data_IF_884585443390
#
_entry.id   IF_884585443390
#
_cell.length_a   1.000
_cell.length_b   1.000
_cell.length_c   1.000
_cell.angle_alpha   90.00
_cell.angle_beta   90.00
_cell.angle_gamma   90.00
#
_symmetry.space_group_name_H-M   'P 1'
#
loop_
_entity.id
_entity.type
_entity.pdbx_description
1 polymer ?
#
# COMPACT_ATOMS: atom_id res chain seq x y z
N UNK A 1 9.88 -2.34 -12.78
CA UNK A 1 7.97 -1.78 -13.16
C UNK A 1 8.86 -0.54 -13.96
N UNK A 2 7.73 0.43 -14.35
CA UNK A 2 7.96 1.42 -14.88
C UNK A 2 7.96 2.80 -13.74
N UNK A 3 9.19 3.90 -13.84
CA UNK A 3 9.30 4.17 -12.77
C UNK A 3 8.38 5.72 -12.13
N UNK A 4 7.19 5.84 -13.35
CA UNK A 4 6.44 7.05 -13.15
C UNK A 4 4.95 6.26 -12.46
N UNK A 5 5.11 4.50 -12.75
CA UNK A 5 4.34 4.17 -12.19
C UNK A 5 4.60 4.16 -10.35
N UNK A 6 5.65 3.67 -9.81
CA UNK A 6 6.15 3.78 -9.03
C UNK A 6 5.93 4.76 -7.38
N UNK A 7 6.28 5.89 -8.78
CA UNK A 7 5.88 7.16 -7.99
C UNK A 7 4.08 7.46 -7.69
N UNK A 8 3.83 7.44 -8.64
CA UNK A 8 1.96 7.24 -8.45
C UNK A 8 1.80 6.43 -7.19
N UNK A 9 2.21 5.40 -7.02
CA UNK A 9 1.93 4.09 -5.77
C UNK A 9 2.31 4.68 -4.76
N UNK A 10 3.70 5.19 -5.00
CA UNK A 10 3.97 5.96 -3.63
C UNK A 10 3.07 7.39 -3.58
N UNK A 11 2.33 8.07 -3.89
CA UNK A 11 1.99 9.27 -3.96
C UNK A 11 0.50 8.61 -2.90
N UNK A 12 -0.34 7.60 -3.97
CA UNK A 12 -1.59 6.97 -3.59
C UNK A 12 -1.53 6.49 -1.60
N UNK A 13 -0.50 5.68 -1.36
CA UNK A 13 0.43 5.29 -0.57
C UNK A 13 0.00 5.76 0.80
N UNK A 14 0.58 7.68 0.23
CA UNK A 14 1.03 8.47 1.16
C UNK A 14 -0.66 9.36 1.33
N UNK A 15 -1.21 9.07 0.49
CA UNK A 15 -2.55 9.76 0.65
C UNK A 15 -3.20 8.70 1.32
N UNK A 16 -3.55 7.69 1.44
CA UNK A 16 -4.13 6.72 1.99
C UNK A 16 -3.74 6.99 3.61
N UNK A 17 -2.60 6.90 3.94
CA UNK A 17 -1.41 6.70 5.09
C UNK A 17 -1.88 7.97 5.66
N UNK A 18 -2.30 9.42 5.21
CA UNK A 18 -2.53 10.50 5.27
C UNK A 18 -3.94 10.71 6.12
N UNK A 19 -4.72 10.00 5.37
CA UNK A 19 -6.17 10.20 5.47
C UNK A 19 -6.78 9.02 7.01
N UNK A 20 -5.96 7.96 6.90
CA UNK A 20 -6.24 6.73 8.10
C UNK A 20 -5.95 7.33 8.93
N UNK A 21 -4.54 8.12 9.20
CA UNK A 21 -3.78 9.06 10.33
C UNK A 21 -4.91 10.13 10.72
N UNK A 22 -5.49 10.86 10.01
CA UNK A 22 -6.24 11.66 10.23
C UNK A 22 -7.89 11.13 10.82
N UNK A 23 -8.02 10.35 10.47
CA UNK A 23 -9.12 9.74 10.53
C UNK A 23 -9.41 8.96 11.87
N UNK A 24 -8.20 8.42 12.37
CA UNK A 24 -7.47 7.52 13.87
C UNK A 24 -7.64 8.72 15.12
N UNK A 25 -7.18 10.08 14.46
CA UNK A 25 -6.96 11.10 15.03
C UNK A 25 -8.24 11.88 15.58
N UNK A 26 -9.22 11.52 14.25
CA UNK A 26 -10.67 12.23 14.54
C UNK A 26 -11.32 11.39 16.10
N UNK A 27 -11.54 9.98 15.96
CA UNK A 27 -12.35 9.15 16.54
C UNK A 27 -11.55 8.97 17.93
N UNK A 28 -10.49 9.99 18.37
CA UNK A 28 -9.75 9.92 19.40
C UNK A 28 -9.86 11.23 19.95
N UNK A 29 -10.48 12.23 19.37
CA UNK A 29 -11.27 13.48 19.78
C UNK A 29 -12.57 13.22 19.85
N UNK A 30 -13.19 12.73 19.05
CA UNK A 30 -14.80 12.48 19.45
C UNK A 30 -15.03 11.81 20.18
N UNK A 31 -14.09 10.78 21.16
CA UNK A 31 -14.61 10.06 21.57
C UNK A 31 -15.01 8.65 21.09
N UNK A 32 -15.10 8.62 19.12
CA UNK A 32 -16.08 7.35 18.69
C UNK A 32 -15.24 6.60 18.12
N UNK A 33 -16.11 5.42 18.28
CA UNK A 33 -15.37 4.26 18.15
C UNK A 33 -15.86 3.60 16.93
N UNK A 34 -16.53 4.28 16.35
CA UNK A 34 -16.26 3.88 14.53
C UNK A 34 -16.61 5.31 13.90
N UNK A 35 -15.82 5.93 13.40
CA UNK A 35 -15.85 6.62 12.16
C UNK A 35 -15.02 6.27 10.99
N UNK A 36 -16.16 5.60 10.10
CA UNK A 36 -15.82 5.00 8.91
C UNK A 36 -16.02 6.14 7.60
N UNK A 37 -14.81 6.28 7.27
CA UNK A 37 -14.77 7.75 6.22
C UNK A 37 -14.46 7.15 5.14
N UNK A 38 -14.28 5.65 4.80
CA UNK A 38 -13.86 4.96 3.66
C UNK A 38 -15.32 4.37 3.45
N UNK A 39 -15.91 4.42 2.34
CA UNK A 39 -17.03 3.58 2.46
C UNK A 39 -16.91 1.84 2.62
N UNK A 40 -17.18 1.30 3.16
CA UNK A 40 -17.40 0.01 3.78
C UNK A 40 -16.75 -1.40 2.73
N UNK A 41 -17.12 -1.08 1.67
CA UNK A 41 -16.79 -2.12 0.35
C UNK A 41 -15.65 -1.25 -0.40
N UNK A 42 -14.67 -0.22 0.08
CA UNK A 42 -13.70 0.26 -0.57
C UNK A 42 -12.70 -0.15 0.52
N UNK A 43 -11.37 -0.91 -0.43
CA UNK A 43 -10.65 -1.50 0.14
C UNK A 43 -9.35 -0.59 -0.72
N UNK A 44 -8.77 0.48 -0.61
CA UNK A 44 -7.63 1.27 -1.03
C UNK A 44 -6.32 0.18 -1.91
N UNK A 45 -6.37 -0.98 -0.69
CA UNK A 45 -5.17 -1.41 -0.87
C UNK A 45 -5.27 -2.68 -2.24
N UNK A 46 -6.38 -3.18 -2.21
CA UNK A 46 -6.88 -4.26 -3.02
C UNK A 46 -6.88 -3.71 -4.64
N UNK A 47 -7.69 -2.32 -4.41
CA UNK A 47 -7.59 -1.65 -5.38
C UNK A 47 -6.04 -1.75 -6.51
N UNK A 48 -5.04 -1.27 -5.54
CA UNK A 48 -3.83 -0.62 -6.06
C UNK A 48 -3.62 -2.12 -6.76
N UNK A 49 -3.64 -3.36 -5.87
CA UNK A 49 -3.27 -4.91 -6.32
C UNK A 49 -4.20 -4.87 -7.28
N UNK A 50 -4.76 -4.57 -8.02
CA UNK A 50 -5.73 -4.93 -9.35
C UNK A 50 -4.84 -3.66 -10.09
N UNK A 51 -4.82 -3.08 -9.76
CA UNK A 51 -4.51 -1.78 -10.96
C UNK A 51 -3.02 -1.93 -11.15
N UNK A 52 -2.10 -2.67 -10.52
CA UNK A 52 -0.53 -2.63 -10.32
C UNK A 52 -0.26 -4.04 -11.26
N UNK A 53 -1.69 -4.86 -11.55
CA UNK A 53 -1.57 -6.45 -11.71
C UNK A 53 -0.77 -7.45 -11.79
N UNK A 54 -0.57 -6.97 -9.90
CA UNK A 54 0.27 -7.57 -9.41
C UNK A 54 0.21 -9.14 -8.99
N UNK A 55 1.31 -10.38 -10.16
CA UNK A 55 0.80 -11.58 -9.24
C UNK A 55 0.73 -11.89 -8.40
N UNK A 56 -0.46 -12.84 -8.15
CA UNK A 56 -1.47 -13.68 -6.79
C UNK A 56 -0.39 -14.00 -6.15
N UNK A 57 1.24 -14.54 -6.08
CA UNK A 57 2.19 -14.61 -5.81
C UNK A 57 2.96 -13.47 -4.80
N UNK A 58 2.54 -12.32 -5.07
CA UNK A 58 3.27 -10.95 -4.61
C UNK A 58 1.88 -10.28 -3.79
N UNK A 59 0.78 -10.75 -4.06
CA UNK A 59 0.07 -9.95 -3.29
C UNK A 59 -0.02 -10.10 -1.46
N UNK A 60 -0.16 -11.17 -0.92
CA UNK A 60 0.22 -11.14 -0.02
C UNK A 60 1.80 -10.38 1.10
N UNK A 61 2.12 -10.76 -0.05
CA UNK A 61 3.67 -9.96 0.25
C UNK A 61 3.74 -8.67 0.39
N UNK A 62 2.82 -7.56 -0.79
CA UNK A 62 2.37 -6.43 -0.80
C UNK A 62 1.49 -6.16 0.10
N UNK A 63 0.78 -6.69 1.20
CA UNK A 63 -0.02 -6.39 2.28
C UNK A 63 0.54 -6.08 3.43
N UNK A 64 1.56 -7.13 3.35
CA UNK A 64 2.64 -6.71 4.30
C UNK A 64 3.25 -5.99 4.78
N UNK A 65 4.38 -5.44 3.01
CA UNK A 65 5.02 -4.73 3.03
C UNK A 65 4.31 -3.52 3.44
N UNK A 66 2.73 -2.99 3.32
CA UNK A 66 1.86 -1.73 3.23
C UNK A 66 1.51 -2.16 4.66
N UNK A 67 1.22 -2.96 5.44
CA UNK A 67 1.22 -2.97 7.08
C UNK A 67 2.30 -2.49 7.61
N UNK A 68 3.47 -2.53 7.48
CA UNK A 68 4.86 -2.49 8.40
C UNK A 68 4.84 -0.69 7.77
N UNK A 69 4.72 -0.48 6.78
CA UNK A 69 4.51 1.01 6.40
C UNK A 69 3.87 2.26 7.50
N UNK A 70 2.61 1.69 7.21
CA UNK A 70 0.90 1.89 8.26
C UNK A 70 1.76 1.98 9.60
N UNK A 71 2.19 1.04 10.16
CA UNK A 71 2.66 0.28 11.31
C UNK A 71 3.75 1.51 11.93
N UNK A 72 4.23 2.31 10.83
CA UNK A 72 5.67 3.53 11.27
C UNK A 72 6.65 2.57 11.63
N UNK A 73 6.69 0.83 10.74
CA UNK A 73 7.80 -0.17 10.69
C UNK A 73 8.62 0.13 9.44
N UNK A 74 8.48 1.00 8.20
CA UNK A 74 9.16 0.64 7.09
C UNK A 74 8.89 2.01 6.96
N UNK A 75 9.41 2.54 5.92
CA UNK A 75 9.81 4.13 5.41
C UNK A 75 9.14 4.07 3.72
N UNK A 76 8.39 4.59 3.56
CA UNK A 76 8.02 4.55 1.50
C UNK A 76 8.87 4.53 1.03
N UNK A 77 10.27 5.22 0.83
CA UNK A 77 11.02 4.28 0.27
C UNK A 77 11.69 3.53 0.02
N UNK A 78 11.62 2.42 1.85
CA UNK A 78 12.00 1.15 1.40
C UNK A 78 11.03 0.20 1.34
N UNK A 79 9.85 0.41 1.40
CA UNK A 79 8.44 0.03 0.83
C UNK A 79 8.84 -0.31 -1.18
N UNK A 80 9.11 1.47 -1.20
CA UNK A 80 8.58 1.23 -3.06
C UNK A 80 10.30 0.32 -3.33
N UNK A 81 11.10 0.48 -2.84
CA UNK A 81 12.32 -0.36 -3.57
C UNK A 81 12.31 -1.46 -3.09
N UNK A 82 11.60 -2.10 -1.99
CA UNK A 82 11.22 -3.65 -1.98
C UNK A 82 10.03 -4.43 -3.18
N UNK A 83 8.84 -2.87 -3.64
CA UNK A 83 8.33 -3.59 -4.57
C UNK A 83 9.24 -3.62 -6.00
N UNK A 84 10.00 -2.82 -6.27
CA UNK A 84 10.80 -2.46 -7.19
C UNK A 84 11.88 -3.85 -7.51
N UNK A 85 11.99 -4.47 -6.41
CA UNK A 85 12.71 -5.68 -6.92
C UNK A 85 12.52 -6.78 -6.34
N UNK A 86 10.82 -6.78 -6.39
CA UNK A 86 10.27 -7.90 -6.04
C UNK A 86 9.77 -7.92 -7.16
N UNK A 87 9.30 -6.88 -7.93
CA UNK A 87 8.97 -7.12 -9.79
C UNK A 87 10.26 -7.02 -10.45
N UNK A 88 11.44 -7.21 -10.27
CA UNK A 88 12.69 -7.21 -10.76
C UNK A 88 12.55 -8.88 -10.83
N UNK A 89 12.76 -9.41 -9.76
CA UNK A 89 13.22 -10.87 -9.31
C UNK A 89 11.88 -11.78 -10.48
N UNK A 90 10.37 -11.41 -10.21
CA UNK A 90 9.52 -12.28 -11.40
C UNK A 90 9.70 -12.45 -12.35
N UNK A 91 10.52 -11.23 -13.10
CA UNK A 91 11.09 -10.96 -14.54
C UNK A 91 12.06 -11.87 -14.98
N UNK A 92 12.87 -12.30 -13.83
CA UNK A 92 13.90 -12.98 -14.25
C UNK A 92 13.69 -14.42 -13.87
N UNK A 93 13.22 -14.93 -13.69
CA UNK A 93 12.52 -16.12 -13.05
C UNK A 93 11.86 -16.45 -14.27
N UNK A 94 10.88 -16.04 -14.87
CA UNK A 94 9.72 -16.12 -16.03
C UNK A 94 10.61 -16.28 -17.38
N UNK A 95 11.82 -16.28 -17.36
CA UNK A 95 12.88 -15.86 -18.24
C UNK A 95 14.02 -17.44 -17.96
N UNK A 96 14.10 -17.90 -17.27
CA UNK A 96 15.33 -18.74 -16.95
C UNK A 96 14.06 -20.41 -17.53
#
# INVERSE_FOLDING_TARGET
>A
MDQQKLQLIGIILRMVKEIYGKTIHLEKIFQASSVHILARDFDPFNELIQILELPDEAHTLFLELVQLYLDDQMTLNELLLEFENQTGKTKEEAHA
#
